data_IF_408125631494
#
_entry.id   IF_408125631494
#
_cell.length_a   1.000
_cell.length_b   1.000
_cell.length_c   1.000
_cell.angle_alpha   90.00
_cell.angle_beta   90.00
_cell.angle_gamma   90.00
#
_symmetry.space_group_name_H-M   'P 1'
#
loop_
_entity.id
_entity.type
_entity.pdbx_description
1 polymer ?
#
# COMPACT_ATOMS: atom_id res chain seq x y z
N UNK A 1 -1.19 12.43 -0.96
CA UNK A 1 -2.11 11.69 -0.43
C UNK A 1 -1.88 10.10 -0.46
N UNK A 2 -2.72 9.59 0.45
CA UNK A 2 -2.36 8.02 1.11
C UNK A 2 -2.83 7.12 0.18
N UNK A 3 -2.60 6.08 -0.18
CA UNK A 3 -3.36 4.36 -0.69
C UNK A 3 -2.82 3.78 -0.23
N UNK A 4 -3.90 2.79 0.12
CA UNK A 4 -4.34 1.68 0.54
C UNK A 4 -3.67 0.34 -0.91
N UNK A 5 -3.13 -0.37 -0.08
CA UNK A 5 -2.86 -1.12 -1.32
C UNK A 5 -2.49 -3.06 -0.60
N UNK A 6 -2.42 -3.47 -0.89
CA UNK A 6 -1.95 -5.29 -1.41
C UNK A 6 -1.00 -5.35 -1.02
N UNK A 7 0.31 -6.51 -0.12
CA UNK A 7 0.92 -6.21 -0.10
C UNK A 7 1.27 -8.32 -0.91
N UNK A 8 2.47 -8.18 -1.68
CA UNK A 8 2.28 -9.65 -2.77
C UNK A 8 1.74 -11.12 -2.08
N UNK A 9 1.56 -11.28 -0.62
CA UNK A 9 1.18 -11.92 0.06
C UNK A 9 -0.41 -11.53 0.77
N UNK A 10 -1.06 -10.72 0.04
CA UNK A 10 -2.46 -10.50 0.41
C UNK A 10 -2.64 -9.46 1.55
N UNK A 11 -1.82 -9.12 2.39
CA UNK A 11 -1.35 -8.18 3.70
C UNK A 11 -1.87 -6.80 3.46
N UNK A 12 -2.48 -6.21 4.14
CA UNK A 12 -2.57 -4.80 4.46
C UNK A 12 -1.38 -3.73 4.19
N UNK A 13 -1.39 -3.04 3.67
CA UNK A 13 -0.29 -2.06 3.38
C UNK A 13 -1.07 -0.11 2.88
N UNK A 14 -0.19 0.31 3.58
CA UNK A 14 -0.09 1.97 3.09
C UNK A 14 1.15 2.32 2.27
N UNK A 15 0.75 3.01 1.13
CA UNK A 15 1.47 4.09 1.27
C UNK A 15 1.27 5.18 1.06
N UNK A 16 2.22 6.10 1.94
CA UNK A 16 2.12 7.85 2.26
C UNK A 16 3.60 8.14 1.49
N UNK A 17 3.64 9.55 0.91
CA UNK A 17 5.11 9.87 0.41
C UNK A 17 5.66 9.07 -0.37
N UNK A 18 5.13 8.30 -0.74
CA UNK A 18 6.21 7.75 -1.92
C UNK A 18 7.14 6.12 -0.69
N UNK A 19 6.66 6.62 0.62
CA UNK A 19 6.96 4.91 1.35
C UNK A 19 5.80 4.19 1.84
N UNK A 20 6.27 3.17 1.92
CA UNK A 20 5.31 2.15 2.01
C UNK A 20 5.90 1.51 3.37
N UNK A 21 4.36 1.46 3.57
CA UNK A 21 4.14 0.90 5.29
C UNK A 21 3.12 -0.49 5.51
N UNK A 22 3.77 -1.51 6.29
CA UNK A 22 3.05 -2.71 6.70
C UNK A 22 2.09 -2.43 7.75
N UNK A 23 1.00 -2.92 7.67
CA UNK A 23 0.07 -3.55 9.07
C UNK A 23 1.37 -3.53 10.09
N UNK A 24 1.47 -2.83 11.34
CA UNK A 24 1.44 -3.06 12.84
C UNK A 24 0.69 -3.77 13.65
N UNK A 25 0.23 -3.06 14.28
CA UNK A 25 -1.31 -3.77 15.59
C UNK A 25 -2.51 -2.32 15.39
N UNK A 26 -3.13 -2.66 15.90
CA UNK A 26 -4.63 -2.07 16.12
C UNK A 26 -4.17 -1.25 17.48
N UNK A 27 -4.74 -0.35 18.07
CA UNK A 27 -5.15 0.43 19.54
C UNK A 27 -6.91 0.08 19.27
N UNK A 28 -7.57 -0.71 20.00
CA UNK A 28 -8.88 -1.32 19.99
C UNK A 28 -9.43 0.11 20.97
N UNK A 29 -8.57 1.02 21.92
CA UNK A 29 -9.05 2.12 22.87
C UNK A 29 -9.42 3.61 22.03
N UNK A 30 -8.45 3.66 20.98
CA UNK A 30 -8.11 4.74 19.91
C UNK A 30 -8.79 4.56 18.93
N UNK A 31 -8.85 3.30 18.41
CA UNK A 31 -9.08 2.94 16.95
C UNK A 31 -8.14 3.47 16.13
N UNK A 32 -6.69 3.72 16.82
CA UNK A 32 -5.68 3.70 15.96
C UNK A 32 -5.37 2.67 15.44
N UNK A 33 -4.47 3.20 14.20
CA UNK A 33 -3.72 1.64 13.04
C UNK A 33 -2.08 2.10 13.20
N UNK A 34 -1.56 1.26 13.61
CA UNK A 34 -0.06 1.66 13.74
C UNK A 34 0.59 0.89 12.21
N UNK A 35 0.61 1.94 11.41
CA UNK A 35 1.87 0.78 10.16
C UNK A 35 3.03 1.28 10.56
N UNK A 36 3.90 0.11 10.29
CA UNK A 36 5.61 0.10 10.11
C UNK A 36 6.14 0.24 8.69
N UNK A 37 7.25 0.67 8.37
CA UNK A 37 7.90 0.86 7.09
C UNK A 37 8.39 -0.55 7.03
N UNK A 38 8.36 -0.39 5.68
CA UNK A 38 8.46 -2.30 4.88
C UNK A 38 10.13 -2.34 4.86
N UNK A 39 11.02 -1.76 5.22
CA UNK A 39 12.19 -1.40 5.82
C UNK A 39 12.58 -1.78 6.82
N UNK A 40 13.39 -3.39 7.22
CA UNK A 40 13.07 -3.35 8.46
C UNK A 40 14.25 -2.66 9.48
N UNK A 41 15.57 -2.01 8.44
CA UNK A 41 16.07 -1.60 9.38
C UNK A 41 15.43 0.39 9.36
N UNK A 42 14.28 0.27 9.16
CA UNK A 42 13.57 2.02 9.28
C UNK A 42 12.86 2.14 10.51
N UNK A 43 13.16 2.88 11.53
CA UNK A 43 11.91 2.60 12.67
C UNK A 43 10.80 3.71 12.35
N UNK A 44 10.63 4.17 10.87
CA UNK A 44 9.39 5.19 10.71
C UNK A 44 8.16 4.60 10.62
N UNK A 45 7.23 5.11 11.30
CA UNK A 45 6.04 4.65 11.88
C UNK A 45 4.90 5.53 11.41
N UNK A 46 4.07 5.09 10.71
CA UNK A 46 2.50 6.08 10.07
C UNK A 46 1.81 5.55 11.17
N UNK A 47 0.82 6.35 11.47
CA UNK A 47 -0.29 6.15 12.60
C UNK A 47 -1.58 7.11 11.39
N UNK A 48 -2.96 5.90 11.53
CA UNK A 48 -4.05 6.64 11.00
C UNK A 48 -5.37 6.22 11.83
N UNK A 49 -6.34 7.47 11.99
CA UNK A 49 -7.43 6.95 12.53
C UNK A 49 -8.43 6.23 11.64
N UNK A 50 -9.79 5.93 11.74
CA UNK A 50 -10.99 5.38 11.88
C UNK A 50 -10.59 4.14 10.73
N UNK A 51 -11.54 3.97 10.00
CA UNK A 51 -11.74 2.25 9.16
C UNK A 51 -11.33 2.49 7.85
N UNK A 52 -11.12 3.81 7.40
CA UNK A 52 -10.29 3.79 6.10
C UNK A 52 -10.17 5.49 5.92
N UNK A 53 -8.83 5.77 5.33
CA UNK A 53 -8.00 7.12 5.57
C UNK A 53 -8.81 7.56 4.36
N UNK A 54 -9.60 8.52 4.67
CA UNK A 54 -10.32 9.24 3.22
C UNK A 54 -9.90 10.73 2.98
N UNK A 55 -9.10 11.22 4.58
CA UNK A 55 -7.79 12.65 4.41
C UNK A 55 -7.19 12.82 5.21
N UNK A 56 -5.65 13.22 4.62
CA UNK A 56 -4.69 13.69 4.85
C UNK A 56 -4.77 13.88 6.39
N UNK A 57 -5.45 14.81 6.73
CA UNK A 57 -5.82 15.17 8.42
C UNK A 57 -5.94 13.88 9.54
N UNK A 58 -5.94 12.99 8.82
CA UNK A 58 -6.44 11.42 9.85
C UNK A 58 -4.98 10.74 9.54
N UNK A 59 -4.08 11.43 9.18
CA UNK A 59 -2.50 10.61 9.00
C UNK A 59 -1.59 11.55 10.04
N UNK A 60 -0.87 10.59 11.25
CA UNK A 60 -0.06 11.42 12.28
C UNK A 60 1.20 10.49 11.73
N UNK A 61 1.85 11.63 11.64
CA UNK A 61 3.67 11.30 11.51
C UNK A 61 4.08 11.35 12.65
N UNK A 62 4.88 10.34 13.20
CA UNK A 62 5.47 10.66 14.57
C UNK A 62 6.57 10.81 13.88
N UNK A 63 7.10 12.11 15.04
CA UNK A 63 8.17 13.15 14.89
C UNK A 63 9.54 12.46 14.52
N UNK A 64 9.38 11.03 15.16
CA UNK A 64 10.86 10.40 14.51
C UNK A 64 10.73 9.77 13.25
N UNK A 65 10.20 10.14 12.29
CA UNK A 65 10.14 10.09 10.74
C UNK A 65 11.17 10.13 10.32
N UNK A 66 12.63 10.37 10.62
CA UNK A 66 13.76 9.84 9.46
C UNK A 66 13.37 9.05 8.76
N UNK A 67 13.16 8.68 7.59
CA UNK A 67 13.47 7.69 6.70
C UNK A 67 15.14 7.17 6.55
N UNK A 68 15.66 6.45 7.09
CA UNK A 68 17.24 6.42 6.52
C UNK A 68 17.49 5.81 5.42
N UNK A 69 16.20 5.68 4.05
CA UNK A 69 16.84 5.07 3.06
C UNK A 69 15.75 6.02 2.36
N UNK A 70 15.86 6.06 0.56
CA UNK A 70 15.27 6.43 -0.31
C UNK A 70 13.50 6.07 -0.30
N UNK A 71 12.93 7.27 -0.51
CA UNK A 71 11.24 6.41 -1.12
C UNK A 71 11.31 5.28 -2.25
N UNK A 72 10.29 5.04 -2.43
CA UNK A 72 10.08 3.59 -3.59
C UNK A 72 10.04 4.58 -4.60
N UNK A 73 10.63 3.84 -5.91
CA UNK A 73 10.63 4.53 -7.45
C UNK A 73 9.01 4.43 -7.75
N UNK A 74 8.33 5.26 -8.27
CA UNK A 74 7.04 5.17 -9.10
C UNK A 74 7.00 3.93 -10.17
N UNK A 75 7.97 3.44 -10.69
CA UNK A 75 7.93 2.62 -11.58
C UNK A 75 8.03 0.72 -10.65
N UNK A 76 8.30 1.18 -9.77
CA UNK A 76 8.68 -0.37 -8.87
C UNK A 76 7.00 -0.35 -8.59
N UNK A 77 6.76 0.97 -7.99
CA UNK A 77 4.82 0.63 -7.25
C UNK A 77 4.35 0.51 -8.20
N UNK A 78 3.96 1.26 -9.53
CA UNK A 78 3.19 0.73 -10.08
C UNK A 78 3.32 -0.58 -11.02
N UNK A 79 4.13 -1.25 -10.96
CA UNK A 79 4.31 -2.72 -11.35
C UNK A 79 3.79 -3.60 -10.03
N UNK A 80 3.98 -3.00 -8.57
CA UNK A 80 3.43 -3.90 -7.18
C UNK A 80 1.64 -3.74 -7.66
N UNK A 81 1.60 -2.60 -7.99
CA UNK A 81 -0.32 -2.64 -7.67
C UNK A 81 -0.85 -3.13 -9.41
N UNK A 82 -0.19 -2.93 -10.32
CA UNK A 82 -0.81 -3.98 -11.37
C UNK A 82 -0.55 -5.70 -11.15
N UNK A 83 0.42 -5.91 -10.68
CA UNK A 83 0.98 -7.25 -10.39
C UNK A 83 0.11 -7.76 -9.40
N UNK A 84 -0.36 -6.90 -8.09
CA UNK A 84 -1.23 -7.44 -7.06
C UNK A 84 -2.99 -7.58 -7.46
N UNK A 85 -3.05 -6.14 -8.41
CA UNK A 85 -4.45 -6.59 -9.23
C UNK A 85 -4.83 -7.79 -10.11
N UNK A 86 -3.54 -8.35 -10.46
CA UNK A 86 -4.24 -9.20 -12.09
C UNK A 86 -4.36 -9.69 -11.23
N UNK A 87 -3.47 -10.53 -9.84
CA UNK A 87 -3.17 -12.25 -9.15
C UNK A 87 -4.78 -12.09 -8.18
N UNK A 88 -4.87 -10.35 -7.73
CA UNK A 88 -6.80 -11.20 -7.08
C UNK A 88 -7.43 -11.03 -8.32
N UNK A 89 -7.87 -10.29 -9.10
CA UNK A 89 -8.93 -11.21 -10.74
C UNK A 89 -8.52 -11.99 -11.03
N UNK A 90 -7.16 -12.60 -11.27
CA UNK A 90 -7.43 -14.17 -11.68
C UNK A 90 -7.71 -15.29 -10.93
N UNK A 91 -7.85 -14.99 -9.48
CA UNK A 91 -8.70 -15.62 -8.28
C UNK A 91 -9.83 -15.18 -8.44
N UNK A 92 -10.35 -14.53 -9.02
CA UNK A 92 -12.08 -14.21 -8.81
C UNK A 92 -11.97 -14.78 -10.14
N UNK A 93 -11.85 -14.56 -10.85
CA UNK A 93 -12.34 -14.95 -12.36
C UNK A 93 -11.68 -15.79 -12.99
N UNK A 94 -11.69 -16.93 -12.33
CA UNK A 94 -11.39 -18.52 -12.72
C UNK A 94 -11.83 -18.48 -14.22
N UNK A 95 -12.40 -18.06 -15.42
CA UNK A 95 -12.82 -18.99 -16.59
C UNK A 95 -11.87 -17.71 -17.61
N UNK A 96 -11.21 -16.79 -17.03
CA UNK A 96 -10.84 -15.66 -17.90
C UNK A 96 -9.17 -15.75 -17.89
N UNK A 97 -8.84 -15.88 -18.91
CA UNK A 97 -7.75 -16.15 -19.59
C UNK A 97 -6.57 -15.20 -18.46
N UNK A 98 -5.51 -15.53 -18.19
CA UNK A 98 -4.84 -14.65 -17.44
C UNK A 98 -3.80 -13.49 -18.69
N UNK A 99 -3.84 -13.61 -19.61
CA UNK A 99 -3.16 -12.92 -20.96
C UNK A 99 -4.53 -11.46 -20.85
N UNK A 100 -5.48 -11.76 -20.98
CA UNK A 100 -6.31 -11.00 -21.03
C UNK A 100 -6.67 -9.56 -19.52
N UNK A 101 -6.87 -10.61 -18.71
CA UNK A 101 -6.87 -10.15 -17.50
C UNK A 101 -5.48 -8.91 -17.12
N UNK A 102 -4.14 -9.39 -17.64
CA UNK A 102 -2.51 -8.57 -17.74
C UNK A 102 -2.91 -7.77 -18.46
N UNK A 103 -3.56 -7.89 -20.09
CA UNK A 103 -3.57 -6.77 -20.80
C UNK A 103 -4.22 -5.34 -20.50
N UNK A 104 -5.77 -6.05 -20.13
CA UNK A 104 -6.30 -5.34 -19.79
C UNK A 104 -5.61 -3.90 -18.12
N UNK A 105 -5.33 -4.88 -17.40
CA UNK A 105 -4.64 -3.71 -16.12
C UNK A 105 -3.49 -3.02 -16.53
N UNK A 106 -2.79 -3.54 -17.63
CA UNK A 106 -1.89 -2.88 -18.08
C UNK A 106 -2.38 -1.45 -18.93
N UNK A 107 -3.24 -1.30 -19.84
CA UNK A 107 -3.93 -0.67 -20.41
C UNK A 107 -4.82 0.31 -19.51
N UNK A 108 -5.29 0.04 -18.51
CA UNK A 108 -5.81 1.01 -17.28
C UNK A 108 -4.52 1.57 -16.74
N UNK A 109 -3.97 1.40 -16.62
CA UNK A 109 -2.25 1.53 -15.71
C UNK A 109 -1.17 2.28 -16.31
N UNK A 110 -1.59 2.68 -18.03
CA UNK A 110 -0.22 3.15 -18.61
C UNK A 110 -1.10 4.70 -19.33
N UNK A 111 -1.13 5.47 -17.99
CA UNK A 111 -1.91 7.03 -18.70
C UNK A 111 -1.35 7.66 -17.42
N UNK A 112 0.08 7.38 -16.89
CA UNK A 112 0.60 8.33 -15.79
C UNK A 112 1.92 8.51 -16.93
#
# INVERSE_FOLDING_TARGET
MAVFLKSKRDKDMVMFNNYKYNFGSNNVNTCEVRWRCVKRSCSATLYTFGSKVVNEENILLSDQNRHNHMPCNDSDINRQMVSTTCKRKASEELFIQPKKIILKELAQNSTF
#
